data_IF_830214671373
#
_entry.id   IF_830214671373
#
_cell.length_a   1.000
_cell.length_b   1.000
_cell.length_c   1.000
_cell.angle_alpha   90.00
_cell.angle_beta   90.00
_cell.angle_gamma   90.00
#
_symmetry.space_group_name_H-M   'P 1'
#
loop_
_entity.id
_entity.type
_entity.pdbx_description
1 polymer ?
#
# COMPACT_ATOMS: atom_id res chain seq x y z
N UNK A 1 13.93 -29.40 26.45
CA UNK A 1 13.95 -29.37 24.78
C UNK A 1 13.10 -28.32 24.59
N UNK A 2 13.04 -26.92 24.47
CA UNK A 2 11.94 -25.78 24.54
C UNK A 2 11.62 -25.86 22.95
N UNK A 3 9.97 -26.40 22.67
CA UNK A 3 9.60 -25.59 21.19
C UNK A 3 9.22 -24.74 20.47
N UNK A 4 9.70 -24.37 19.81
CA UNK A 4 10.28 -23.19 19.26
C UNK A 4 8.58 -22.66 18.12
N UNK A 5 8.55 -21.59 19.01
CA UNK A 5 6.81 -21.52 18.18
C UNK A 5 7.89 -20.83 16.73
N UNK A 6 7.52 -21.38 15.70
CA UNK A 6 7.89 -21.28 14.44
C UNK A 6 6.81 -19.97 13.71
N UNK A 7 7.24 -18.73 13.92
CA UNK A 7 6.62 -17.90 13.25
C UNK A 7 6.50 -17.86 11.73
N UNK A 8 5.64 -18.05 11.09
CA UNK A 8 5.42 -18.58 9.92
C UNK A 8 6.15 -17.39 9.26
N UNK A 9 6.61 -17.19 8.32
CA UNK A 9 6.87 -15.49 7.02
C UNK A 9 6.40 -15.39 6.28
N UNK A 10 5.19 -14.75 6.25
CA UNK A 10 4.00 -13.54 5.63
C UNK A 10 4.81 -12.72 4.87
N UNK A 11 5.00 -12.58 3.14
CA UNK A 11 4.84 -11.90 2.60
C UNK A 11 3.90 -11.06 1.54
N UNK A 12 3.95 -9.99 1.19
CA UNK A 12 3.70 -9.45 0.06
C UNK A 12 3.97 -9.69 -1.26
N UNK A 13 2.66 -10.06 -1.94
CA UNK A 13 3.21 -10.89 -3.28
C UNK A 13 2.39 -10.26 -4.67
N UNK A 14 1.48 -8.83 -4.02
CA UNK A 14 1.03 -8.14 -5.39
C UNK A 14 0.05 -7.36 -4.11
N UNK A 15 0.03 -5.90 -4.81
CA UNK A 15 -0.36 -4.97 -4.82
C UNK A 15 -1.51 -4.37 -5.50
N UNK A 16 -2.57 -3.85 -5.28
CA UNK A 16 -3.62 -2.61 -6.08
C UNK A 16 -4.19 -1.69 -5.47
N UNK A 17 -4.19 -0.55 -6.04
CA UNK A 17 -5.16 0.12 -5.40
C UNK A 17 -5.50 1.41 -6.38
N UNK A 18 -6.86 1.27 -6.02
CA UNK A 18 -8.19 2.43 -6.22
C UNK A 18 -8.73 3.77 -5.77
N UNK A 19 -8.25 4.64 -5.84
CA UNK A 19 -8.69 5.69 -4.61
C UNK A 19 -8.66 6.73 -5.50
N UNK A 20 -8.90 8.49 -4.78
CA UNK A 20 -9.18 9.63 -5.39
C UNK A 20 -7.29 10.23 -5.91
N UNK A 21 -6.54 9.47 -5.67
CA UNK A 21 -5.27 10.06 -5.97
C UNK A 21 -4.95 9.00 -7.21
N UNK A 22 -5.35 7.98 -7.65
CA UNK A 22 -4.94 7.35 -8.69
C UNK A 22 -6.01 5.42 -8.85
N UNK A 23 -5.74 5.12 -9.65
CA UNK A 23 -6.70 3.68 -10.09
C UNK A 23 -5.18 2.57 -9.83
N UNK A 24 -3.81 2.57 -10.03
CA UNK A 24 -2.79 1.94 -9.78
C UNK A 24 -1.49 2.12 -8.76
N UNK A 25 -1.01 1.48 -8.55
CA UNK A 25 0.21 1.56 -7.24
C UNK A 25 0.69 2.49 -7.79
N UNK A 26 1.19 2.63 -9.19
CA UNK A 26 2.53 3.60 -9.42
C UNK A 26 1.50 5.11 -9.68
N UNK A 27 1.15 5.22 -9.95
CA UNK A 27 0.04 6.48 -10.03
C UNK A 27 0.17 7.10 -8.58
N UNK A 28 -0.57 6.55 -7.51
CA UNK A 28 -0.86 7.00 -6.72
C UNK A 28 0.75 6.92 -5.64
N UNK A 29 1.48 6.10 -5.34
CA UNK A 29 2.85 6.44 -5.25
C UNK A 29 3.65 7.55 -5.75
N UNK A 30 3.52 8.27 -7.10
CA UNK A 30 4.15 9.39 -7.27
C UNK A 30 3.22 10.05 -6.50
N UNK A 31 2.05 10.47 -7.16
CA UNK A 31 0.80 11.22 -5.80
C UNK A 31 1.20 11.82 -4.70
N UNK A 32 1.33 10.98 -3.87
CA UNK A 32 1.46 10.41 -2.51
C UNK A 32 3.09 11.19 -2.15
N UNK A 33 4.05 11.17 -3.44
CA UNK A 33 5.08 11.58 -3.21
C UNK A 33 5.25 13.01 -3.79
N UNK A 34 4.87 13.33 -4.33
CA UNK A 34 4.32 14.91 -4.52
C UNK A 34 3.71 15.42 -4.03
N UNK A 35 2.67 15.01 -2.94
CA UNK A 35 2.28 15.60 -1.79
C UNK A 35 1.05 16.29 -2.11
N UNK A 36 0.22 15.49 -3.40
CA UNK A 36 -1.01 15.87 -4.22
C UNK A 36 -2.36 15.40 -2.59
N UNK A 37 -3.43 15.84 -3.38
CA UNK A 37 -4.53 16.11 -2.05
C UNK A 37 -5.45 14.97 -2.92
N UNK A 38 -6.10 14.16 -2.92
CA UNK A 38 -7.66 13.80 -3.10
C UNK A 38 -9.07 14.15 -3.02
N UNK A 39 -8.77 14.88 -2.06
CA UNK A 39 -9.88 15.83 -1.90
C UNK A 39 -10.46 16.46 -3.55
N UNK A 40 -11.44 16.63 -3.47
CA UNK A 40 -12.59 17.43 -4.42
C UNK A 40 -12.60 18.81 -3.26
N UNK A 41 -13.52 19.49 -4.56
CA UNK A 41 -13.28 21.02 -3.70
C UNK A 41 -14.72 20.76 -3.03
N UNK A 42 -14.97 21.81 -2.00
CA UNK A 42 -16.64 22.21 -1.65
C UNK A 42 -16.97 23.25 -1.98
#
# INVERSE_FOLDING_TARGET
MAEKETIERVVITGMGIVCPLGHDVETVWQAMLAGRSGMAKT
#
